data_IF_396869235978
#
_entry.id   IF_396869235978
#
_cell.length_a   1.000
_cell.length_b   1.000
_cell.length_c   1.000
_cell.angle_alpha   90.00
_cell.angle_beta   90.00
_cell.angle_gamma   90.00
#
_symmetry.space_group_name_H-M   'P 1'
#
loop_
_entity.id
_entity.type
_entity.pdbx_description
1 polymer ?
#
# COMPACT_ATOMS: atom_id res chain seq x y z
N UNK A 1 17.45 26.52 -3.11
CA UNK A 1 17.73 25.24 -2.14
C UNK A 1 19.10 24.93 -3.27
N UNK A 2 20.02 24.78 -3.05
CA UNK A 2 20.61 23.49 -4.02
C UNK A 2 19.76 22.78 -4.26
N UNK A 3 19.62 21.55 -5.69
CA UNK A 3 18.75 20.53 -5.71
C UNK A 3 19.70 19.45 -5.16
N UNK A 4 21.08 19.19 -4.76
CA UNK A 4 21.62 18.43 -3.91
C UNK A 4 21.41 18.25 -2.99
N UNK A 5 21.12 19.75 -2.00
CA UNK A 5 20.59 19.65 -0.82
C UNK A 5 18.89 19.35 -0.57
N UNK A 6 18.28 19.71 -1.39
CA UNK A 6 16.68 19.20 -1.44
C UNK A 6 16.55 17.21 -1.75
N UNK A 7 17.30 16.97 -2.29
CA UNK A 7 17.73 15.41 -2.51
C UNK A 7 17.68 15.13 -1.35
N UNK A 8 18.89 15.22 -0.69
CA UNK A 8 19.32 14.76 0.81
C UNK A 8 18.19 15.19 1.63
N UNK A 9 17.55 16.33 2.12
CA UNK A 9 16.52 16.36 2.75
C UNK A 9 15.12 15.24 2.60
N UNK A 10 15.09 15.50 1.36
CA UNK A 10 13.75 14.32 0.91
C UNK A 10 14.25 13.30 1.70
N UNK A 11 15.35 12.51 1.44
CA UNK A 11 15.87 11.35 1.89
C UNK A 11 15.89 11.51 3.57
N UNK A 12 16.17 12.68 4.03
CA UNK A 12 15.97 12.15 5.17
C UNK A 12 14.67 12.37 6.31
N UNK A 13 13.77 12.76 5.40
CA UNK A 13 12.16 12.58 5.95
C UNK A 13 11.82 10.96 5.32
N UNK A 14 12.42 10.64 4.42
CA UNK A 14 11.51 9.41 3.98
C UNK A 14 11.22 8.24 4.93
N UNK A 15 11.71 8.23 6.30
CA UNK A 15 10.99 7.76 7.02
C UNK A 15 9.85 7.67 7.66
N UNK A 16 9.29 9.44 7.18
CA UNK A 16 8.30 9.91 8.10
C UNK A 16 7.41 9.81 6.81
N UNK A 17 7.16 9.11 5.53
CA UNK A 17 6.31 9.50 4.46
C UNK A 17 5.18 9.27 4.83
N UNK A 18 4.83 7.83 5.93
CA UNK A 18 3.52 7.56 6.47
C UNK A 18 2.85 8.31 7.36
N UNK A 19 3.67 9.42 8.10
CA UNK A 19 3.02 10.29 8.80
C UNK A 19 2.63 11.15 8.67
N UNK A 20 3.69 11.87 7.89
CA UNK A 20 3.33 13.15 6.95
C UNK A 20 2.37 13.18 6.11
N UNK A 21 1.80 12.13 5.08
CA UNK A 21 0.76 11.51 4.85
C UNK A 21 -0.62 11.50 5.89
N UNK A 22 -0.89 10.86 6.43
CA UNK A 22 -1.62 10.79 7.67
C UNK A 22 -2.02 12.18 7.92
N UNK A 23 -1.01 12.69 8.43
CA UNK A 23 -1.36 14.60 9.02
C UNK A 23 -2.02 15.14 7.78
N UNK A 24 -1.65 15.10 6.56
CA UNK A 24 -2.24 15.85 5.39
C UNK A 24 -3.51 15.44 4.78
N UNK A 25 -3.98 14.42 5.29
CA UNK A 25 -5.30 14.22 5.09
C UNK A 25 -6.36 14.06 6.27
N UNK A 26 -6.00 13.76 7.23
CA UNK A 26 -6.34 14.55 8.79
C UNK A 26 -6.74 16.07 8.09
N UNK A 27 -5.48 16.54 7.67
CA UNK A 27 -6.31 18.54 7.83
C UNK A 27 -7.44 18.24 6.81
N UNK A 28 -7.26 17.70 5.65
CA UNK A 28 -8.21 17.65 4.62
C UNK A 28 -9.61 17.09 4.91
N UNK A 29 -9.50 16.15 5.38
CA UNK A 29 -10.96 15.51 6.61
C UNK A 29 -12.04 16.68 6.97
N UNK A 30 -10.84 17.20 8.13
CA UNK A 30 -11.18 18.27 8.76
C UNK A 30 -11.97 19.68 8.24
N UNK A 31 -11.34 19.62 7.00
CA UNK A 31 -11.95 21.22 6.72
C UNK A 31 -13.15 20.66 5.56
N UNK A 32 -12.82 19.59 4.87
CA UNK A 32 -14.22 19.06 4.19
C UNK A 32 -15.55 18.47 5.32
N UNK A 33 -15.45 18.08 6.35
CA UNK A 33 -16.38 17.94 7.29
C UNK A 33 -17.29 19.02 8.20
N UNK A 34 -16.28 20.16 7.58
CA UNK A 34 -17.31 21.27 7.84
C UNK A 34 -18.21 21.80 6.63
N UNK A 35 -18.58 21.16 5.43
CA UNK A 35 -18.71 21.72 4.45
C UNK A 35 -19.93 20.81 3.94
N UNK A 36 -19.81 19.33 4.00
CA UNK A 36 -20.87 18.29 3.57
C UNK A 36 -20.96 17.04 3.99
N UNK A 37 -22.16 17.03 5.20
CA UNK A 37 -22.64 15.82 5.53
C UNK A 37 -23.34 14.48 4.90
N UNK A 38 -22.78 13.74 4.68
CA UNK A 38 -23.28 12.42 3.35
C UNK A 38 -22.38 12.45 1.78
N UNK A 39 -21.89 11.26 1.99
CA UNK A 39 -21.79 10.48 0.74
C UNK A 39 -20.57 11.42 -0.43
N UNK A 40 -19.23 10.91 -0.25
CA UNK A 40 -17.92 11.11 -1.11
C UNK A 40 -17.72 9.43 -0.73
N UNK A 41 -17.98 8.50 -1.37
CA UNK A 41 -17.02 7.24 -2.11
C UNK A 41 -15.51 8.27 -2.31
N UNK A 42 -14.35 8.82 -1.76
CA UNK A 42 -13.66 9.05 -1.92
C UNK A 42 -12.76 7.42 -2.14
N UNK A 43 -12.14 6.92 -3.09
CA UNK A 43 -11.27 5.95 -2.96
C UNK A 43 -10.07 5.91 -1.57
N UNK A 44 -10.32 5.20 -0.75
CA UNK A 44 -9.52 4.93 0.60
C UNK A 44 -8.22 5.54 0.25
N UNK A 45 -7.83 6.74 0.63
CA UNK A 45 -6.72 7.58 0.59
C UNK A 45 -5.99 7.48 1.89
N UNK A 46 -6.07 6.10 2.43
CA UNK A 46 -5.55 6.04 4.12
C UNK A 46 -6.48 5.56 5.52
N UNK A 47 -6.99 5.16 4.56
CA UNK A 47 -8.33 4.32 5.63
C UNK A 47 -8.00 2.63 5.81
N UNK A 48 -6.87 1.94 5.91
CA UNK A 48 -6.52 0.43 5.32
C UNK A 48 -7.89 -0.25 6.19
N UNK A 49 -7.77 -0.58 4.67
CA UNK A 49 -9.21 -1.18 5.29
C UNK A 49 -9.03 -2.06 6.13
N UNK A 50 -10.56 -2.13 6.86
CA UNK A 50 -10.87 -3.45 8.12
C UNK A 50 -11.36 -4.72 7.58
N UNK A 51 -10.69 -5.77 7.55
CA UNK A 51 -10.90 -6.69 7.46
C UNK A 51 -11.77 -7.50 8.69
N UNK A 52 -12.43 -8.17 8.49
CA UNK A 52 -13.59 -8.91 9.81
C UNK A 52 -13.67 -10.37 9.27
N UNK A 53 -13.89 -11.16 9.44
CA UNK A 53 -13.91 -12.43 9.28
C UNK A 53 -14.54 -13.67 10.06
N UNK A 54 -15.20 -13.94 10.10
CA UNK A 54 -16.80 -15.09 10.61
C UNK A 54 -16.51 -16.52 9.95
N UNK A 55 -16.13 -17.60 11.02
CA UNK A 55 -15.73 -18.77 10.51
C UNK A 55 -14.73 -18.24 9.07
N UNK A 56 -15.37 -18.99 8.21
CA UNK A 56 -14.44 -19.31 6.54
C UNK A 56 -15.07 -18.24 5.72
N UNK A 57 -15.77 -16.76 6.10
CA UNK A 57 -16.33 -15.91 5.12
C UNK A 57 -15.50 -14.32 5.68
N UNK A 58 -15.35 -13.42 5.12
CA UNK A 58 -14.90 -12.49 5.54
C UNK A 58 -15.48 -11.26 4.53
N UNK A 59 -15.27 -10.27 4.86
CA UNK A 59 -15.70 -8.78 4.61
C UNK A 59 -14.50 -8.19 4.80
N UNK A 60 -14.17 -6.91 3.89
CA UNK A 60 -13.60 -5.81 3.55
C UNK A 60 -14.57 -4.51 3.53
N UNK A 61 -13.84 -3.81 4.35
CA UNK A 61 -14.87 -1.75 4.59
C UNK A 61 -13.89 -0.93 4.73
N UNK A 62 -14.02 -0.08 4.56
CA UNK A 62 -13.25 1.00 5.18
C UNK A 62 -13.12 1.05 6.43
N UNK A 63 -11.97 1.26 7.12
CA UNK A 63 -11.54 1.99 8.28
C UNK A 63 -12.52 3.22 8.62
N UNK A 64 -12.85 3.90 7.84
CA UNK A 64 -13.67 4.96 8.18
C UNK A 64 -14.98 4.73 8.48
N UNK A 65 -15.85 3.60 8.10
CA UNK A 65 -17.09 2.70 8.60
C UNK A 65 -16.94 2.43 10.09
N UNK A 66 -17.50 2.80 10.56
CA UNK A 66 -17.84 2.49 12.18
C UNK A 66 -18.86 1.87 12.53
N UNK A 67 -20.06 1.52 11.31
CA UNK A 67 -21.32 0.63 11.59
C UNK A 67 -21.41 -0.09 10.42
N UNK A 68 -21.00 -1.62 10.49
CA UNK A 68 -21.44 -2.38 9.11
C UNK A 68 -21.93 -3.87 9.87
N UNK A 69 -22.19 -4.61 8.99
CA UNK A 69 -22.70 -5.96 8.75
C UNK A 69 -21.66 -6.63 8.15
N UNK A 70 -21.34 -7.92 8.85
CA UNK A 70 -20.19 -8.82 8.37
C UNK A 70 -21.48 -9.78 7.09
N UNK A 71 -19.92 -10.41 6.43
CA UNK A 71 -20.56 -11.05 5.85
C UNK A 71 -21.62 -12.77 6.44
N UNK A 72 -22.33 -13.43 6.48
CA UNK A 72 -23.02 -14.30 6.76
C UNK A 72 -22.13 -15.39 6.78
N UNK A 73 -22.16 -16.00 8.03
CA UNK A 73 -21.62 -17.55 7.88
C UNK A 73 -22.48 -18.50 8.58
N UNK A 74 -22.53 -19.60 7.98
CA UNK A 74 -23.35 -20.51 8.92
C UNK A 74 -21.95 -21.65 10.00
N UNK A 75 -22.79 -21.73 11.05
CA UNK A 75 -22.14 -22.31 12.08
C UNK A 75 -21.76 -23.75 12.35
N UNK A 76 -20.43 -23.86 11.96
CA UNK A 76 -19.98 -25.24 11.60
C UNK A 76 -20.49 -26.34 12.69
N UNK A 77 -20.40 -27.56 12.33
CA UNK A 77 -20.54 -28.49 13.21
C UNK A 77 -20.69 -28.88 14.89
N UNK A 78 -19.38 -28.16 15.11
CA UNK A 78 -19.00 -27.72 16.55
C UNK A 78 -19.12 -26.79 17.75
N UNK A 79 -20.31 -26.25 16.90
CA UNK A 79 -21.20 -24.90 17.37
C UNK A 79 -19.89 -23.97 17.62
N UNK A 80 -18.86 -23.13 17.06
CA UNK A 80 -17.93 -22.06 17.19
C UNK A 80 -17.67 -21.38 16.48
N UNK A 81 -18.07 -20.06 16.42
CA UNK A 81 -17.81 -19.48 15.14
C UNK A 81 -16.82 -18.35 15.30
N UNK A 82 -15.69 -18.58 14.93
CA UNK A 82 -14.33 -17.97 14.79
C UNK A 82 -14.35 -16.77 14.31
N UNK A 83 -14.20 -15.47 15.34
CA UNK A 83 -14.13 -13.86 15.02
C UNK A 83 -12.78 -13.48 14.95
N UNK A 84 -12.45 -12.53 13.36
CA UNK A 84 -11.09 -11.93 13.12
C UNK A 84 -11.00 -11.03 13.25
N UNK A 85 -10.78 -9.61 13.71
CA UNK A 85 -10.43 -8.20 13.35
C UNK A 85 -9.14 -7.90 13.06
N UNK A 86 -8.84 -7.45 11.60
CA UNK A 86 -7.94 -7.21 11.44
C UNK A 86 -7.55 -5.52 10.20
N UNK A 87 -6.93 -5.33 10.19
CA UNK A 87 -6.69 -4.38 8.83
C UNK A 87 -6.17 -5.46 7.80
N UNK A 88 -6.49 -4.88 6.04
CA UNK A 88 -5.90 -5.59 5.31
C UNK A 88 -4.86 -5.45 4.86
N UNK A 89 -3.64 -5.78 5.59
CA UNK A 89 -2.51 -5.28 5.50
C UNK A 89 -1.54 -6.82 4.77
N UNK A 90 0.08 -6.51 4.06
CA UNK A 90 0.80 -7.84 3.99
C UNK A 90 1.34 -8.48 5.34
N UNK A 91 1.05 -7.58 6.47
CA UNK A 91 1.36 -7.90 7.58
C UNK A 91 0.22 -8.23 8.01
N UNK A 92 0.20 -8.99 9.85
CA UNK A 92 -0.87 -9.32 10.56
C UNK A 92 -1.03 -8.25 11.46
N UNK A 93 -1.89 -7.37 11.17
CA UNK A 93 -2.39 -6.52 12.09
C UNK A 93 -3.59 -6.34 12.49
N UNK A 94 -3.56 -6.65 14.22
CA UNK A 94 -4.81 -7.08 14.62
C UNK A 94 -5.54 -5.56 15.42
N UNK A 95 -6.77 -5.70 15.20
CA UNK A 95 -7.88 -4.84 15.45
C UNK A 95 -8.54 -5.07 16.83
N UNK A 96 -7.93 -5.42 17.77
CA UNK A 96 -8.34 -5.78 19.10
C UNK A 96 -8.97 -4.84 19.94
N UNK A 97 -9.62 -5.07 21.01
CA UNK A 97 -10.49 -4.84 22.21
C UNK A 97 -11.41 -4.30 21.62
N UNK A 98 -11.94 -4.42 20.64
CA UNK A 98 -13.28 -3.86 20.37
C UNK A 98 -14.70 -5.38 20.66
N UNK A 99 -15.71 -4.54 20.80
CA UNK A 99 -16.82 -5.01 21.11
C UNK A 99 -17.44 -5.11 19.48
N UNK A 100 -18.34 -6.73 19.59
CA UNK A 100 -18.70 -6.49 18.53
C UNK A 100 -20.32 -7.61 18.90
N UNK A 101 -20.93 -7.44 18.18
CA UNK A 101 -22.22 -8.14 18.23
C UNK A 101 -22.33 -9.16 17.09
N UNK A 102 -23.10 -10.56 17.79
CA UNK A 102 -23.08 -11.36 16.88
C UNK A 102 -24.90 -11.51 17.16
N UNK A 103 -25.38 -11.47 15.46
CA UNK A 103 -26.67 -11.49 15.11
C UNK A 103 -27.09 -12.58 14.03
N UNK A 104 -28.23 -13.60 14.47
CA UNK A 104 -28.68 -14.52 13.90
C UNK A 104 -29.44 -13.77 12.34
N UNK A 105 -28.71 -14.41 11.06
CA UNK A 105 -29.36 -14.13 10.07
C UNK A 105 -31.14 -14.03 9.67
N UNK A 106 -31.64 -14.90 10.61
CA UNK A 106 -33.43 -14.82 11.08
C UNK A 106 -33.88 -13.88 11.83
N UNK A 107 -33.03 -12.89 12.35
CA UNK A 107 -33.22 -12.13 13.05
C UNK A 107 -33.11 -12.59 14.70
N UNK A 108 -33.65 -11.62 15.64
CA UNK A 108 -33.83 -12.20 17.02
C UNK A 108 -32.06 -11.48 17.79
N UNK A 109 -31.58 -12.39 18.92
CA UNK A 109 -30.98 -11.67 19.72
C UNK A 109 -29.38 -11.52 19.35
N UNK A 110 -29.36 -9.65 19.95
CA UNK A 110 -27.76 -10.05 19.42
C UNK A 110 -26.60 -10.36 20.86
N UNK A 111 -25.74 -11.10 20.59
CA UNK A 111 -24.64 -11.40 21.99
C UNK A 111 -23.78 -10.50 21.49
N UNK A 112 -22.98 -10.11 22.72
CA UNK A 112 -21.93 -9.01 22.86
C UNK A 112 -20.63 -10.02 22.98
N UNK A 113 -20.10 -10.20 21.78
CA UNK A 113 -18.16 -10.48 21.79
C UNK A 113 -17.55 -9.57 21.95
N UNK A 114 -16.35 -9.99 22.75
CA UNK A 114 -14.95 -8.67 23.19
C UNK A 114 -14.38 -9.89 21.94
N UNK A 115 -13.71 -8.65 21.49
CA UNK A 115 -12.57 -9.10 20.78
C UNK A 115 -11.22 -9.04 21.47
N UNK A 116 -10.09 -10.27 22.20
CA UNK A 116 -8.91 -9.97 22.44
C UNK A 116 -8.32 -8.79 21.80
N UNK A 117 -6.46 -8.66 22.33
CA UNK A 117 -5.69 -7.52 21.77
C UNK A 117 -5.02 -8.08 20.38
N UNK A 118 -5.84 -9.29 20.24
CA UNK A 118 -5.25 -10.35 19.12
C UNK A 118 -6.54 -10.25 18.02
N UNK A 119 -7.59 -9.10 18.04
CA UNK A 119 -8.69 -8.80 17.27
C UNK A 119 -9.66 -10.19 17.26
N UNK A 120 -8.99 -11.46 17.95
CA UNK A 120 -9.89 -12.84 17.86
C UNK A 120 -11.00 -12.92 18.84
N UNK A 121 -11.84 -13.22 18.91
CA UNK A 121 -13.03 -13.86 19.74
C UNK A 121 -13.21 -15.31 19.15
N UNK A 122 -14.61 -15.68 19.79
CA UNK A 122 -15.28 -16.82 19.30
C UNK A 122 -16.36 -16.73 20.37
N UNK A 123 -17.75 -17.29 19.10
CA UNK A 123 -19.21 -17.16 19.59
C UNK A 123 -19.55 -18.67 19.81
N UNK A 124 -20.24 -19.10 20.72
CA UNK A 124 -20.98 -20.33 20.41
C UNK A 124 -22.56 -20.23 19.56
N UNK A 125 -22.23 -20.45 18.59
CA UNK A 125 -23.69 -20.83 17.89
C UNK A 125 -24.36 -21.77 17.96
N UNK A 126 -25.82 -22.30 17.21
CA UNK A 126 -26.42 -23.43 16.88
C UNK A 126 -25.77 -24.53 15.77
N UNK A 127 -25.38 -24.84 15.87
CA UNK A 127 -24.79 -25.46 14.54
C UNK A 127 -25.77 -25.86 13.49
N UNK A 128 -25.91 -25.11 12.01
CA UNK A 128 -26.16 -25.13 10.73
C UNK A 128 -27.36 -23.80 10.66
N UNK A 129 -27.01 -23.13 11.93
CA UNK A 129 -27.74 -21.95 12.01
C UNK A 129 -26.88 -20.73 10.95
N UNK A 130 -27.90 -19.47 10.42
CA UNK A 130 -26.43 -18.40 9.87
C UNK A 130 -26.49 -17.53 10.89
N UNK A 131 -24.83 -16.78 11.22
CA UNK A 131 -24.97 -15.83 12.13
C UNK A 131 -24.59 -14.20 11.07
N UNK A 132 -24.21 -13.55 11.37
CA UNK A 132 -23.48 -12.26 10.76
C UNK A 132 -22.68 -11.56 12.49
N UNK A 133 -21.57 -10.52 12.18
CA UNK A 133 -21.17 -9.77 12.89
C UNK A 133 -21.71 -8.22 13.20
N UNK A 134 -22.08 -7.18 13.49
CA UNK A 134 -22.66 -6.15 13.87
C UNK A 134 -21.39 -5.63 14.29
N UNK A 135 -20.46 -4.80 13.52
CA UNK A 135 -19.43 -4.08 14.13
C UNK A 135 -19.65 -2.41 14.53
N UNK A 136 -19.17 -1.69 15.84
CA UNK A 136 -20.03 -0.39 16.02
C UNK A 136 -18.84 0.29 16.83
N UNK A 137 -17.73 0.38 16.16
CA UNK A 137 -16.65 1.04 16.18
C UNK A 137 -15.18 1.21 15.54
N UNK A 138 -15.37 2.32 15.69
CA UNK A 138 -14.67 3.38 15.03
C UNK A 138 -12.59 2.37 15.21
N UNK A 139 -12.09 2.81 14.45
CA UNK A 139 -10.60 2.58 14.28
C UNK A 139 -9.60 3.40 15.38
N UNK A 140 -8.81 3.26 16.29
CA UNK A 140 -8.26 4.62 17.37
C UNK A 140 -7.03 5.39 16.79
N UNK A 141 -6.64 6.26 17.20
CA UNK A 141 -5.30 6.84 16.57
C UNK A 141 -4.21 5.52 16.97
N UNK A 142 -4.39 5.49 18.25
CA UNK A 142 -3.10 4.38 18.72
C UNK A 142 -3.09 3.01 18.04
N UNK A 143 -4.28 2.43 17.55
CA UNK A 143 -4.57 0.95 16.54
C UNK A 143 -4.08 1.60 15.12
N UNK A 144 -4.34 2.79 14.67
CA UNK A 144 -3.53 3.60 13.04
C UNK A 144 -2.35 4.07 13.64
N UNK A 145 -1.42 3.66 14.61
CA UNK A 145 -0.22 4.46 15.25
C UNK A 145 0.59 2.81 15.03
N UNK A 146 -0.24 2.12 15.62
CA UNK A 146 0.47 0.56 15.55
C UNK A 146 0.77 -0.42 13.88
N UNK A 147 -0.48 0.12 13.47
CA UNK A 147 -0.23 -0.19 11.79
C UNK A 147 0.71 0.56 11.41
N UNK A 148 1.21 1.67 11.65
CA UNK A 148 2.25 2.10 10.87
C UNK A 148 3.50 2.10 11.02
N UNK A 149 3.83 2.05 12.16
CA UNK A 149 4.81 1.39 12.64
C UNK A 149 5.39 -0.40 12.36
N UNK A 150 4.27 -1.38 11.70
CA UNK A 150 4.94 -2.04 11.39
C UNK A 150 5.60 -2.05 10.05
N UNK A 151 5.24 -0.96 9.80
CA UNK A 151 6.04 -0.83 8.18
C UNK A 151 7.67 0.11 8.34
N UNK A 152 7.99 0.48 9.65
CA UNK A 152 9.01 0.72 10.27
C UNK A 152 10.01 -0.01 9.69
N UNK A 153 9.87 -1.21 9.24
CA UNK A 153 11.19 -2.50 8.90
C UNK A 153 11.27 -1.92 7.17
N UNK A 154 10.09 -1.93 6.85
CA UNK A 154 10.17 -1.38 5.20
C UNK A 154 10.30 -0.63 4.62
N UNK A 155 10.27 0.52 5.58
CA UNK A 155 10.05 2.11 5.66
C UNK A 155 12.00 2.15 5.41
N UNK A 156 12.86 1.30 6.62
CA UNK A 156 13.82 1.49 6.43
C UNK A 156 14.69 0.66 5.46
N UNK A 157 14.59 0.00 4.56
CA UNK A 157 14.52 -1.06 3.98
C UNK A 157 14.79 -0.06 2.56
N UNK A 158 13.71 0.65 2.21
CA UNK A 158 13.49 1.70 1.08
C UNK A 158 14.59 2.55 1.19
N UNK A 159 14.73 3.28 2.28
CA UNK A 159 15.42 4.54 2.39
C UNK A 159 17.01 4.16 2.35
N UNK A 160 17.71 2.85 2.83
CA UNK A 160 18.63 2.28 3.22
C UNK A 160 18.65 2.38 1.13
N UNK A 161 17.85 1.72 0.95
CA UNK A 161 18.09 1.28 -0.60
C UNK A 161 18.28 2.64 -1.38
N UNK A 162 17.48 3.93 -1.11
CA UNK A 162 17.56 5.15 -1.81
C UNK A 162 18.73 5.92 -1.86
N UNK A 163 19.50 5.63 -0.47
CA UNK A 163 20.80 6.32 -0.10
C UNK A 163 21.89 5.33 -0.80
N UNK A 164 21.94 4.17 -1.22
CA UNK A 164 22.87 3.24 -1.59
C UNK A 164 22.55 3.86 -3.08
N UNK A 165 21.21 3.66 -4.02
CA UNK A 165 21.30 4.39 -5.40
C UNK A 165 21.61 5.78 -5.14
N UNK A 166 21.58 7.11 -4.41
CA UNK A 166 21.73 8.34 -4.51
C UNK A 166 23.58 8.54 -4.12
N UNK A 167 23.97 7.60 -3.58
CA UNK A 167 25.59 7.61 -3.74
C UNK A 167 26.11 7.46 -4.82
N UNK A 168 25.77 7.23 -5.72
CA UNK A 168 26.21 6.39 -6.93
C UNK A 168 25.79 7.59 -8.07
N UNK A 169 24.58 8.32 -7.33
CA UNK A 169 23.90 9.65 -8.50
C UNK A 169 25.10 11.08 -8.19
N UNK A 170 24.39 10.87 -7.03
CA UNK A 170 25.10 12.61 -6.41
C UNK A 170 26.70 13.00 -7.04
N UNK A 171 27.76 12.37 -7.26
CA UNK A 171 28.87 12.65 -8.04
C UNK A 171 28.92 13.10 -9.34
N UNK A 172 27.75 12.74 -9.74
CA UNK A 172 27.34 12.85 -11.44
C UNK A 172 26.64 14.47 -11.61
N UNK A 173 26.22 14.93 -10.33
CA UNK A 173 25.17 16.25 -10.17
C UNK A 173 26.09 17.30 -10.23
N UNK A 174 25.69 18.24 -11.64
CA UNK A 174 26.25 19.67 -11.46
C UNK A 174 26.81 20.52 -10.22
N UNK A 175 27.47 20.48 -9.87
CA UNK A 175 27.84 21.42 -8.66
C UNK A 175 26.99 23.11 -8.30
N UNK A 176 26.75 23.50 -9.61
CA UNK A 176 26.25 24.98 -9.54
C UNK A 176 25.15 24.80 -10.29
N UNK A 177 23.71 25.35 -10.20
CA UNK A 177 22.19 25.13 -10.52
C UNK A 177 22.29 26.68 -11.42
N UNK A 178 22.90 27.01 -12.33
CA UNK A 178 22.18 28.06 -12.88
C UNK A 178 21.55 27.34 -13.97
N UNK A 179 21.09 26.36 -14.37
CA UNK A 179 20.18 25.42 -14.48
C UNK A 179 18.89 25.60 -14.26
N UNK A 180 18.40 26.70 -14.05
CA UNK A 180 16.78 27.05 -13.19
C UNK A 180 15.45 27.18 -14.30
N UNK A 181 16.29 26.72 -15.43
CA UNK A 181 15.92 26.65 -16.75
C UNK A 181 15.24 25.59 -17.17
N UNK A 182 14.24 24.50 -16.70
CA UNK A 182 14.04 23.40 -17.27
C UNK A 182 13.44 22.36 -16.26
N UNK A 183 12.39 22.70 -14.98
CA UNK A 183 11.73 21.62 -14.59
C UNK A 183 10.64 22.81 -13.75
N UNK A 184 9.78 23.31 -14.41
CA UNK A 184 8.94 23.41 -14.09
C UNK A 184 7.76 22.62 -13.00
N UNK A 185 8.55 21.73 -13.50
CA UNK A 185 7.67 19.85 -13.13
C UNK A 185 8.20 19.93 -11.62
N UNK A 186 9.19 20.29 -11.16
CA UNK A 186 9.51 19.66 -9.74
C UNK A 186 8.89 20.72 -8.35
N UNK A 187 8.29 22.05 -8.05
CA UNK A 187 7.32 22.72 -7.46
C UNK A 187 5.79 21.91 -7.32
N UNK A 188 5.54 21.01 -8.67
CA UNK A 188 3.86 20.07 -8.98
C UNK A 188 4.03 19.18 -8.21
N UNK A 189 5.52 18.53 -7.38
CA UNK A 189 5.62 17.27 -7.41
C UNK A 189 4.62 16.75 -6.52
N UNK A 190 3.39 17.10 -6.22
CA UNK A 190 2.70 16.83 -5.33
C UNK A 190 1.25 16.60 -6.31
N UNK A 191 1.16 17.29 -6.57
CA UNK A 191 -0.24 17.46 -8.26
C UNK A 191 0.11 16.70 -9.30
N UNK A 192 1.56 16.19 -9.67
CA UNK A 192 1.75 15.20 -10.89
C UNK A 192 1.52 13.37 -10.10
N UNK A 193 1.78 13.24 -8.75
CA UNK A 193 1.74 12.08 -8.28
C UNK A 193 0.27 11.68 -8.03
N UNK A 194 -0.88 12.49 -8.17
CA UNK A 194 -2.35 12.39 -8.48
C UNK A 194 -2.73 11.77 -9.53
N UNK A 195 -2.26 12.02 -10.76
CA UNK A 195 -2.30 11.85 -12.24
C UNK A 195 -1.50 10.48 -12.12
N UNK A 196 -0.79 9.58 -11.68
CA UNK A 196 -0.08 7.89 -11.38
C UNK A 196 -1.20 7.50 -10.79
N UNK A 197 -2.06 8.28 -9.62
CA UNK A 197 -2.91 7.49 -8.99
C UNK A 197 -3.75 7.08 -9.62
N UNK A 198 -4.34 7.45 -10.85
CA UNK A 198 -5.66 7.43 -11.61
C UNK A 198 -5.26 6.12 -12.50
N UNK A 199 -3.98 5.79 -12.57
CA UNK A 199 -3.72 4.72 -13.22
C UNK A 199 -3.05 3.37 -12.20
N UNK A 200 -3.19 3.66 -10.89
CA UNK A 200 -2.60 2.75 -9.85
C UNK A 200 -3.73 1.83 -9.80
N UNK A 201 -5.37 2.66 -9.89
CA UNK A 201 -6.37 2.01 -9.80
C UNK A 201 -6.07 0.62 -10.71
N UNK A 202 -5.42 0.56 -11.96
CA UNK A 202 -5.27 -0.54 -12.83
C UNK A 202 -4.15 -1.79 -12.26
N UNK A 203 -3.51 -1.32 -10.69
CA UNK A 203 -2.24 -2.29 -10.70
C UNK A 203 -2.58 -3.31 -10.18
N UNK A 204 -3.98 -3.76 -9.38
CA UNK A 204 -4.66 -5.10 -9.79
C UNK A 204 -4.97 -5.59 -10.78
N UNK A 205 -5.52 -4.98 -11.90
CA UNK A 205 -5.93 -5.31 -13.07
C UNK A 205 -4.25 -5.84 -13.87
N UNK A 206 -3.69 -5.26 -13.82
CA UNK A 206 -1.76 -5.45 -14.52
C UNK A 206 -1.51 -6.77 -13.76
N UNK A 207 -2.05 -6.82 -12.32
CA UNK A 207 -1.68 -8.18 -12.06
C UNK A 207 -2.41 -9.26 -12.18
N UNK A 208 -3.17 -9.06 -12.61
CA UNK A 208 -4.74 -10.43 -13.09
C UNK A 208 -3.98 -10.57 -14.68
N UNK A 209 -3.76 -9.50 -15.49
CA UNK A 209 -3.28 -9.95 -16.97
C UNK A 209 -1.32 -9.51 -17.52
N UNK A 210 -0.90 -9.04 -16.74
CA UNK A 210 0.11 -8.29 -17.39
C UNK A 210 0.55 -8.64 -18.30
N UNK A 211 0.04 -9.90 -19.70
CA UNK A 211 0.26 -9.74 -20.72
C UNK A 211 -0.70 -8.91 -21.81
N UNK A 212 -1.89 -8.45 -21.09
CA UNK A 212 -2.35 -7.32 -21.82
C UNK A 212 -1.59 -6.14 -21.78
N UNK A 213 -1.15 -5.91 -20.69
CA UNK A 213 -0.07 -4.63 -20.56
C UNK A 213 0.99 -4.51 -20.77
N UNK A 214 1.62 -5.78 -21.42
CA UNK A 214 3.18 -5.81 -22.05
C UNK A 214 3.71 -4.55 -22.34
N UNK A 215 3.18 -4.15 -23.43
CA UNK A 215 3.84 -2.58 -24.09
C UNK A 215 3.83 -1.40 -22.86
N UNK A 216 3.39 -1.22 -21.92
CA UNK A 216 3.70 -0.33 -20.72
C UNK A 216 4.29 -0.95 -19.94
N UNK A 217 4.38 -2.31 -19.78
CA UNK A 217 5.21 -2.71 -18.49
C UNK A 217 7.08 -3.23 -19.19
N UNK A 218 7.06 -3.42 -20.41
CA UNK A 218 7.89 -3.60 -21.22
C UNK A 218 8.63 -4.96 -20.12
N UNK A 219 9.70 -4.94 -19.82
CA UNK A 219 10.44 -6.22 -19.72
C UNK A 219 9.84 -7.25 -18.25
N UNK A 220 8.82 -6.25 -17.17
CA UNK A 220 8.40 -6.44 -16.15
C UNK A 220 7.12 -7.05 -16.35
N UNK A 221 6.40 -7.31 -17.37
CA UNK A 221 5.79 -7.87 -17.91
C UNK A 221 5.48 -9.42 -18.28
N UNK A 222 7.38 -9.68 -18.48
CA UNK A 222 7.50 -11.17 -18.79
C UNK A 222 7.88 -11.55 -17.15
N UNK A 223 8.69 -10.48 -16.55
CA UNK A 223 9.03 -11.31 -15.02
C UNK A 223 7.47 -11.15 -14.47
N UNK A 224 6.42 -10.80 -14.65
CA UNK A 224 5.32 -10.79 -13.83
C UNK A 224 4.37 -12.05 -14.33
N UNK A 225 4.92 -13.03 -15.49
CA UNK A 225 4.40 -13.87 -16.12
C UNK A 225 5.11 -15.39 -15.94
N UNK A 226 6.38 -15.01 -15.58
CA UNK A 226 7.18 -16.12 -14.79
C UNK A 226 6.95 -15.94 -13.85
N UNK A 227 7.15 -15.37 -12.66
CA UNK A 227 6.57 -15.44 -11.66
C UNK A 227 5.15 -15.62 -11.47
N UNK A 228 4.07 -15.60 -12.10
CA UNK A 228 2.97 -16.40 -12.10
C UNK A 228 2.67 -17.88 -12.35
N UNK A 229 3.73 -18.42 -13.09
CA UNK A 229 3.88 -19.86 -13.68
C UNK A 229 4.90 -20.29 -12.43
N UNK A 230 5.72 -19.94 -12.20
CA UNK A 230 6.85 -20.83 -11.14
C UNK A 230 6.32 -20.18 -9.50
N UNK A 231 6.01 -19.19 -9.05
CA UNK A 231 5.32 -19.17 -7.83
C UNK A 231 4.32 -18.34 -7.55
N UNK A 232 3.26 -19.49 -7.56
CA UNK A 232 1.55 -18.66 -7.59
C UNK A 232 1.41 -18.27 -6.30
N UNK A 233 1.85 -18.65 -4.91
CA UNK A 233 1.97 -17.91 -3.39
C UNK A 233 2.46 -16.59 -4.11
N UNK A 234 3.41 -16.21 -4.15
CA UNK A 234 3.86 -14.73 -4.89
C UNK A 234 3.57 -14.48 -5.00
N UNK A 235 2.54 -14.24 -6.29
CA UNK A 235 1.79 -13.72 -7.21
C UNK A 235 0.11 -13.71 -6.28
N UNK A 236 -0.05 -14.71 -5.03
CA UNK A 236 -1.03 -14.17 -3.96
C UNK A 236 -0.96 -13.31 -3.21
N UNK A 237 0.81 -12.92 -2.70
CA UNK A 237 1.04 -12.15 -1.93
C UNK A 237 1.55 -10.41 -2.88
N UNK A 238 1.74 -10.71 -4.49
CA UNK A 238 1.82 -9.74 -4.73
C UNK A 238 0.58 -8.36 -4.89
N UNK A 239 -0.82 -9.53 -5.46
CA UNK A 239 -1.75 -9.47 -5.59
C UNK A 239 -2.54 -8.57 -3.77
N UNK A 240 -2.35 -8.94 -2.76
CA UNK A 240 -2.21 -8.01 -1.33
C UNK A 240 -1.63 -6.94 -1.02
N UNK A 241 -0.55 -6.71 -1.60
CA UNK A 241 1.23 -6.06 -1.82
C UNK A 241 -0.38 -5.19 -3.04
N UNK A 242 -0.68 -4.44 -3.65
CA UNK A 242 -1.38 -4.58 -4.27
C UNK A 242 -2.60 -3.66 -4.26
N UNK A 243 -2.84 -4.39 -2.92
CA UNK A 243 -4.30 -3.59 -2.28
C UNK A 243 -3.72 -2.83 -1.01
N UNK A 244 -2.44 -3.22 -0.56
CA UNK A 244 -1.85 -2.56 0.73
C UNK A 244 -1.60 -1.12 0.50
N UNK A 245 -2.73 -0.16 0.32
CA UNK A 245 -2.04 1.48 0.53
C UNK A 245 -1.38 2.25 1.02
N UNK A 246 -0.61 1.25 2.31
CA UNK A 246 0.28 1.75 2.96
C UNK A 246 2.13 1.12 2.51
N UNK A 247 2.35 0.38 1.83
CA UNK A 247 3.23 -0.50 1.18
C UNK A 247 2.78 0.56 -0.17
N UNK A 248 1.80 0.29 -0.73
CA UNK A 248 1.92 1.34 -2.34
C UNK A 248 2.46 2.30 -2.20
N UNK A 249 1.95 3.38 -1.35
CA UNK A 249 2.53 4.79 -0.56
C UNK A 249 3.94 4.62 -0.63
N UNK A 250 4.95 3.75 0.43
CA UNK A 250 5.88 3.78 0.14
C UNK A 250 6.80 3.72 -0.98
N UNK A 251 6.10 2.53 -1.48
CA UNK A 251 6.96 2.34 -2.71
C UNK A 251 7.01 3.59 -3.72
N UNK A 252 5.41 4.04 -3.86
CA UNK A 252 5.31 5.08 -4.88
C UNK A 252 6.06 5.99 -4.98
N UNK A 253 6.52 6.42 -2.50
CA UNK A 253 7.45 7.40 -2.69
C UNK A 253 8.49 7.25 -3.10
N UNK A 254 9.16 5.97 -2.83
CA UNK A 254 10.59 5.29 -3.29
C UNK A 254 10.82 5.68 -4.85
N UNK A 255 10.02 5.22 -5.68
CA UNK A 255 9.94 5.37 -6.94
C UNK A 255 9.72 6.44 -7.57
N UNK A 256 9.42 7.89 -6.66
CA UNK A 256 9.14 9.47 -7.18
C UNK A 256 10.88 9.72 -6.55
N UNK A 257 10.95 9.21 -5.72
CA UNK A 257 12.17 10.19 -4.70
C UNK A 257 13.58 9.50 -6.00
N UNK A 258 13.55 8.25 -6.50
CA UNK A 258 14.48 7.61 -6.92
C UNK A 258 14.38 8.26 -8.95
N UNK A 259 13.22 8.93 -9.23
CA UNK A 259 13.47 9.62 -10.16
C UNK A 259 14.06 10.83 -10.50
N UNK A 260 13.97 11.58 -9.12
CA UNK A 260 14.23 12.82 -8.78
C UNK A 260 15.88 13.35 -8.36
N UNK A 261 16.51 11.84 -8.19
CA UNK A 261 17.61 11.56 -7.82
C UNK A 261 18.35 11.19 -9.04
N UNK A 262 17.73 11.41 -10.55
CA UNK A 262 18.36 11.12 -11.39
C UNK A 262 19.26 12.31 -12.02
N UNK A 263 20.34 12.42 -12.40
CA UNK A 263 21.35 13.55 -13.05
C UNK A 263 20.39 13.76 -14.24
N UNK A 264 20.31 15.16 -14.62
CA UNK A 264 20.58 15.93 -15.86
C UNK A 264 20.65 14.93 -17.19
N UNK A 265 22.31 14.71 -16.86
CA UNK A 265 22.54 14.02 -18.50
C UNK A 265 21.81 12.68 -18.85
N UNK A 266 21.59 11.96 -17.51
CA UNK A 266 20.75 10.52 -17.95
C UNK A 266 19.51 11.05 -18.56
N UNK A 267 18.48 12.06 -17.90
CA UNK A 267 17.40 12.96 -18.54
C UNK A 267 17.33 13.12 -19.71
N UNK A 268 18.38 13.45 -20.33
CA UNK A 268 18.59 14.72 -21.29
C UNK A 268 17.75 13.30 -23.18
N UNK A 269 17.33 14.07 -23.77
CA UNK A 269 16.46 13.34 -24.35
C UNK A 269 15.04 12.11 -24.33
N UNK A 270 15.34 11.81 -22.40
CA UNK A 270 13.18 11.43 -21.77
C UNK A 270 12.70 11.71 -21.97
N UNK A 271 11.37 11.72 -23.10
CA UNK A 271 10.01 11.98 -23.07
C UNK A 271 9.41 11.81 -21.77
N UNK A 272 8.56 13.04 -21.72
CA UNK A 272 7.39 12.96 -20.33
C UNK A 272 6.29 11.45 -20.72
N UNK A 273 6.23 11.32 -21.36
CA UNK A 273 6.01 9.65 -22.18
C UNK A 273 6.39 8.50 -21.84
N UNK A 274 7.99 8.33 -22.23
CA UNK A 274 8.75 7.89 -21.48
C UNK A 274 9.06 7.60 -19.99
N UNK A 275 9.00 8.94 -19.36
CA UNK A 275 9.19 8.87 -17.97
C UNK A 275 7.84 8.31 -17.32
N UNK A 276 7.06 8.29 -17.24
CA UNK A 276 5.57 7.94 -17.19
C UNK A 276 5.51 6.65 -17.26
N UNK A 277 6.21 5.70 -18.55
CA UNK A 277 6.41 4.64 -18.60
C UNK A 277 7.26 3.53 -17.62
N UNK A 278 8.33 4.39 -17.31
CA UNK A 278 9.61 4.08 -16.74
C UNK A 278 8.80 4.24 -14.68
N UNK A 279 8.51 4.81 -14.87
CA UNK A 279 7.92 5.34 -13.34
C UNK A 279 6.87 3.71 -12.81
N UNK A 280 5.85 3.73 -13.99
CA UNK A 280 5.18 2.07 -13.92
C UNK A 280 6.09 0.58 -13.30
N UNK A 281 6.96 0.89 -14.74
CA UNK A 281 8.06 -0.21 -14.33
C UNK A 281 8.96 -0.44 -13.10
N UNK A 282 9.38 0.67 -13.08
CA UNK A 282 10.30 0.58 -11.62
C UNK A 282 8.98 0.08 -10.02
N UNK A 283 7.82 0.87 -10.29
CA UNK A 283 7.22 0.48 -9.27
C UNK A 283 6.47 -1.20 -9.09
N UNK A 284 6.30 -1.61 -10.56
CA UNK A 284 6.07 -2.82 -10.30
C UNK A 284 7.47 -3.74 -10.26
N UNK A 285 8.72 -3.41 -10.51
CA UNK A 285 9.93 -4.01 -10.20
C UNK A 285 10.11 -3.80 -8.69
N UNK A 286 9.54 -2.70 -8.07
CA UNK A 286 9.82 -2.31 -6.47
C UNK A 286 8.78 -3.74 -5.93
N UNK A 287 7.61 -3.53 -6.08
CA UNK A 287 6.43 -4.46 -5.63
C UNK A 287 6.93 -6.43 -6.09
N UNK A 288 7.30 -6.60 -7.22
CA UNK A 288 8.26 -7.92 -7.32
C UNK A 288 9.60 -8.13 -6.48
N UNK A 289 10.28 -6.92 -6.34
CA UNK A 289 11.34 -7.14 -5.06
C UNK A 289 10.85 -6.90 -3.75
N UNK A 290 9.65 -6.44 -3.36
CA UNK A 290 9.29 -6.49 -1.96
C UNK A 290 8.52 -7.92 -1.84
N UNK A 291 8.22 -8.85 -2.78
CA UNK A 291 7.17 -10.04 -2.98
C UNK A 291 8.81 -10.76 -2.94
N UNK A 292 9.83 -11.24 -3.77
CA UNK A 292 11.04 -11.57 -3.23
C UNK A 292 11.50 -11.62 -1.85
N UNK A 293 11.54 -10.46 -1.69
CA UNK A 293 12.33 -10.36 0.10
C UNK A 293 11.64 -11.19 0.95
N UNK A 294 10.23 -11.14 0.47
CA UNK A 294 9.31 -11.94 1.50
C UNK A 294 9.02 -13.57 1.32
N UNK A 295 9.09 -13.46 0.01
CA UNK A 295 9.27 -15.21 -0.35
C UNK A 295 10.47 -16.05 -1.09
N UNK A 296 11.44 -15.48 -1.20
CA UNK A 296 12.45 -15.66 -1.33
C UNK A 296 13.62 -15.57 -1.00
N UNK A 297 13.90 -15.44 0.67
CA UNK A 297 14.84 -15.48 1.63
C UNK A 297 15.66 -14.12 1.49
N UNK A 298 14.88 -13.06 1.03
CA UNK A 298 16.06 -11.73 0.18
C UNK A 298 16.05 -11.31 -0.77
N UNK A 299 15.94 -12.68 -1.87
CA UNK A 299 16.14 -12.15 -3.59
C UNK A 299 16.36 -10.63 -3.63
N UNK A 300 15.46 -10.14 -3.32
CA UNK A 300 14.35 -8.41 -3.95
C UNK A 300 15.41 -7.90 -3.90
N UNK A 301 16.68 -7.53 -3.59
CA UNK A 301 17.60 -6.42 -3.25
C UNK A 301 18.69 -6.53 -4.27
N UNK A 302 18.73 -8.15 -4.94
CA UNK A 302 19.50 -8.46 -5.96
C UNK A 302 18.89 -8.10 -7.14
N UNK A 303 17.35 -8.55 -7.39
CA UNK A 303 16.62 -8.18 -7.83
C UNK A 303 16.64 -6.97 -8.75
N UNK A 304 16.24 -5.81 -7.54
CA UNK A 304 16.18 -4.79 -7.93
C UNK A 304 17.69 -4.02 -8.26
N UNK A 305 18.80 -4.04 -7.76
CA UNK A 305 19.66 -4.39 -8.50
C UNK A 305 20.32 -4.03 -10.01
N UNK A 306 19.80 -5.83 -9.94
CA UNK A 306 20.28 -6.18 -11.37
C UNK A 306 19.44 -5.39 -12.64
N UNK A 307 17.84 -4.90 -12.17
CA UNK A 307 16.99 -3.84 -12.84
C UNK A 307 17.51 -3.02 -13.24
N UNK A 308 18.15 -2.05 -12.74
CA UNK A 308 17.79 -0.98 -12.28
C UNK A 308 19.39 -0.38 -12.96
N UNK A 309 20.27 -1.24 -12.73
CA UNK A 309 21.44 -1.24 -13.35
C UNK A 309 21.51 -1.30 -15.39
N UNK A 310 20.25 -1.59 -15.23
CA UNK A 310 20.11 -1.69 -16.87
C UNK A 310 18.95 -0.03 -17.00
N UNK A 311 18.61 0.18 -16.17
CA UNK A 311 17.74 1.77 -16.27
C UNK A 311 18.81 2.87 -16.69
N UNK A 312 20.05 2.31 -15.53
CA UNK A 312 21.42 3.47 -15.68
C UNK A 312 21.96 3.74 -16.76
N UNK A 313 21.99 2.47 -17.95
CA UNK A 313 22.91 2.37 -18.64
C UNK A 313 22.60 2.75 -19.85
N UNK A 314 21.46 2.81 -20.49
CA UNK A 314 20.77 3.32 -21.69
C UNK A 314 20.39 4.77 -21.10
#
# INVERSE_FOLDING_TARGET
MDQIARIEQELDHFPHTLSLYREQLGRFLNRRADQVSHALDLPSLMGMDRRIKLGDTSKVVSSGDDDFFSTVAQCPANGILLIESQFESVYDIPLGNIQVEVVAREGGERTRVTLDEQGKGQFKGIPGKSYRVHVQSAVTPEQLGDLFKSYDGLSGRLEAWLRSEWQGFQPRWPHSTSAAVGNGLLAGSWAALVGVWDRVGELSAILQDPRRFAQQLGDSAHQLAKLAQETPEAMARLQLLASDEAALCLLLRTASLWLEMLPPSVMAGVTAESLSRFAVELLLDLLIGLVLTFAAAGAGVAYLSMRLARHGAQ
#
